data_IF_832907834367
#
_entry.id   IF_832907834367
#
_cell.length_a   1.000
_cell.length_b   1.000
_cell.length_c   1.000
_cell.angle_alpha   90.00
_cell.angle_beta   90.00
_cell.angle_gamma   90.00
#
_symmetry.space_group_name_H-M   'P 1'
#
loop_
_entity.id
_entity.type
_entity.pdbx_description
1 polymer ?
#
# COMPACT_ATOMS: atom_id res chain seq x y z
N UNK A 1 -6.15 -3.84 -2.34
CA UNK A 1 -6.86 -4.87 -2.29
C UNK A 1 -6.09 -6.25 -1.68
N UNK A 2 -4.97 -5.77 -1.02
CA UNK A 2 -4.19 -6.70 -0.08
C UNK A 2 -5.18 -6.80 0.71
N UNK A 3 -4.94 -6.08 1.96
CA UNK A 3 -5.35 -5.57 3.42
C UNK A 3 -7.21 -6.41 3.30
N UNK A 4 -8.34 -5.97 2.36
CA UNK A 4 -9.50 -6.91 2.05
C UNK A 4 -9.20 -7.89 2.40
N UNK A 5 -8.14 -8.59 1.37
CA UNK A 5 -8.13 -10.03 1.61
C UNK A 5 -8.04 -10.57 2.95
N UNK A 6 -7.20 -10.05 3.34
CA UNK A 6 -6.33 -10.82 4.75
C UNK A 6 -7.29 -10.18 5.94
N UNK A 7 -8.74 -9.20 5.46
CA UNK A 7 -9.70 -8.83 6.57
C UNK A 7 -9.24 -7.65 7.36
N UNK A 8 -7.68 -7.09 6.82
CA UNK A 8 -7.23 -5.56 7.83
C UNK A 8 -8.01 -4.54 6.93
N UNK A 9 -8.28 -4.36 6.12
CA UNK A 9 -9.25 -2.71 5.52
C UNK A 9 -10.27 -2.71 6.26
N UNK A 10 -9.96 -1.90 7.10
CA UNK A 10 -11.30 -0.79 8.29
C UNK A 10 -11.52 0.17 7.46
N UNK A 11 -13.19 0.11 8.32
CA UNK A 11 -14.18 1.17 8.04
C UNK A 11 -13.69 2.57 9.12
N UNK A 12 -13.88 3.87 8.84
CA UNK A 12 -13.50 4.80 9.69
C UNK A 12 -14.44 4.43 10.87
N UNK A 13 -15.47 3.90 11.32
CA UNK A 13 -15.49 2.84 12.76
C UNK A 13 -14.85 2.12 13.26
N UNK A 14 -13.76 1.35 12.48
CA UNK A 14 -12.22 0.73 12.66
C UNK A 14 -12.94 -0.64 12.71
N UNK A 15 -14.14 -1.16 11.84
CA UNK A 15 -14.73 -2.44 12.06
C UNK A 15 -14.25 -2.71 10.65
N UNK A 16 -13.56 -3.90 10.10
CA UNK A 16 -13.15 -4.69 8.74
C UNK A 16 -14.21 -4.32 7.99
N UNK A 17 -13.63 -3.90 6.88
CA UNK A 17 -14.65 -3.67 5.36
C UNK A 17 -15.28 -5.15 4.91
N UNK A 18 -16.57 -5.46 5.37
CA UNK A 18 -16.90 -7.18 4.38
C UNK A 18 -17.56 -7.01 3.03
N UNK A 19 -17.59 -5.53 2.13
CA UNK A 19 -18.36 -5.48 0.98
C UNK A 19 -17.04 -5.19 0.32
N UNK A 20 -16.87 -6.17 -0.75
CA UNK A 20 -15.76 -5.64 -2.07
C UNK A 20 -16.18 -4.03 -2.98
N UNK A 21 -17.18 -3.87 -2.79
CA UNK A 21 -17.49 -2.89 -3.53
C UNK A 21 -17.13 -1.53 -2.70
N UNK A 22 -17.53 -1.78 -1.55
CA UNK A 22 -16.67 -0.43 -0.18
C UNK A 22 -15.17 -0.69 -0.58
N UNK A 23 -14.49 -1.63 -0.90
CA UNK A 23 -13.39 -1.86 -0.59
C UNK A 23 -12.51 -1.59 -1.81
N UNK A 24 -13.09 -1.21 -3.25
CA UNK A 24 -12.73 -0.89 -4.57
C UNK A 24 -12.63 0.39 -4.33
N UNK A 25 -13.87 1.31 -3.26
CA UNK A 25 -14.06 2.56 -3.67
C UNK A 25 -12.83 3.02 -2.95
N UNK A 26 -13.11 2.63 -1.44
CA UNK A 26 -11.74 3.01 -0.75
C UNK A 26 -10.25 3.35 -1.44
N UNK A 27 -9.74 1.51 -2.20
CA UNK A 27 -8.90 2.04 -2.61
C UNK A 27 -8.79 2.54 -3.90
N UNK A 28 -9.93 3.26 -4.60
CA UNK A 28 -9.72 4.19 -5.78
C UNK A 28 -9.35 5.30 -5.17
N UNK A 29 -10.28 5.87 -3.84
CA UNK A 29 -9.79 6.90 -3.08
C UNK A 29 -8.34 7.13 -2.77
N UNK A 30 -7.50 6.29 -1.79
CA UNK A 30 -6.16 6.03 -1.59
C UNK A 30 -5.55 6.30 -2.83
N UNK A 31 -5.41 5.20 -4.11
CA UNK A 31 -4.97 6.00 -5.09
C UNK A 31 -5.22 6.97 -6.13
N UNK A 32 -5.86 7.77 -5.50
CA UNK A 32 -5.79 9.44 -5.88
C UNK A 32 -6.79 9.15 -7.59
N UNK A 33 -7.67 8.00 -7.67
CA UNK A 33 -8.57 7.81 -8.81
C UNK A 33 -9.88 7.65 -8.53
N UNK A 34 -10.45 8.14 -7.71
CA UNK A 34 -12.16 8.35 -7.44
C UNK A 34 -12.26 9.34 -8.38
N UNK A 35 -13.88 9.39 -8.82
CA UNK A 35 -14.11 10.02 -9.92
C UNK A 35 -15.24 10.87 -9.29
N UNK A 36 -15.32 10.47 -7.94
CA UNK A 36 -15.73 11.86 -6.69
C UNK A 36 -15.29 12.79 -5.84
N UNK A 37 -14.06 12.89 -6.31
CA UNK A 37 -13.36 13.45 -5.46
C UNK A 37 -12.69 14.40 -6.53
N UNK A 38 -12.59 16.08 -5.98
CA UNK A 38 -11.45 16.59 -6.72
C UNK A 38 -10.54 16.24 -7.06
N UNK A 39 -9.57 17.05 -8.26
CA UNK A 39 -8.41 16.41 -8.67
C UNK A 39 -7.25 16.66 -7.26
N UNK A 40 -7.46 18.03 -6.59
CA UNK A 40 -6.32 18.06 -5.39
C UNK A 40 -6.74 16.92 -4.50
N UNK A 41 -8.29 17.04 -3.96
CA UNK A 41 -8.43 16.05 -2.98
C UNK A 41 -7.96 14.81 -3.41
N UNK A 42 -7.93 14.01 -4.56
CA UNK A 42 -7.99 12.50 -5.12
C UNK A 42 -5.69 12.99 -4.67
N UNK A 43 -4.97 14.16 -5.12
CA UNK A 43 -3.85 14.05 -4.91
C UNK A 43 -3.27 13.92 -3.52
N UNK A 44 -3.94 14.42 -2.68
CA UNK A 44 -3.49 14.81 -1.43
C UNK A 44 -4.13 13.62 -0.58
N UNK A 45 -5.02 12.85 -1.00
CA UNK A 45 -5.33 11.38 -1.03
C UNK A 45 -4.01 10.40 -0.84
N UNK A 46 -3.49 10.23 -2.64
CA UNK A 46 -2.43 9.40 -2.51
C UNK A 46 -1.10 9.75 -2.27
N UNK A 47 -0.72 11.24 -2.00
CA UNK A 47 0.33 11.67 -1.33
C UNK A 47 0.55 11.23 -0.07
N UNK A 48 -1.09 11.25 0.78
CA UNK A 48 -1.13 10.88 2.35
C UNK A 48 -0.70 9.14 2.30
N UNK A 49 -1.30 8.58 1.89
CA UNK A 49 -1.37 7.12 1.20
C UNK A 49 0.02 6.87 0.86
N UNK A 50 0.75 7.37 0.26
CA UNK A 50 2.29 6.46 -0.40
C UNK A 50 3.16 6.79 0.85
N UNK A 51 3.27 8.05 1.52
CA UNK A 51 3.47 8.12 2.44
C UNK A 51 3.68 7.30 3.43
N UNK A 52 2.27 7.03 4.01
CA UNK A 52 2.13 6.04 5.22
C UNK A 52 2.69 4.80 4.72
N UNK A 53 2.49 4.50 3.52
CA UNK A 53 3.04 2.82 3.04
C UNK A 53 4.34 3.26 2.90
N UNK A 54 5.48 4.62 2.74
CA UNK A 54 6.78 4.47 2.78
C UNK A 54 7.41 4.23 3.86
N UNK A 55 6.64 4.85 5.29
CA UNK A 55 7.15 4.75 6.62
C UNK A 55 6.74 3.39 6.82
N UNK A 56 5.77 2.53 6.87
CA UNK A 56 5.63 1.15 7.15
C UNK A 56 6.66 0.31 6.57
N UNK A 57 7.21 0.57 5.24
CA UNK A 57 8.02 -0.32 4.82
C UNK A 57 9.37 0.07 5.28
N UNK A 58 9.88 1.21 5.60
CA UNK A 58 10.81 1.62 6.52
C UNK A 58 11.30 1.09 8.09
N UNK A 59 10.50 0.76 8.66
CA UNK A 59 10.16 0.00 9.81
C UNK A 59 9.75 -1.39 9.70
N UNK A 60 9.58 -1.88 8.05
CA UNK A 60 10.05 -3.27 7.53
C UNK A 60 11.02 -4.59 7.81
N UNK A 61 10.87 -5.21 8.49
CA UNK A 61 12.36 -6.07 8.38
C UNK A 61 12.67 -6.46 7.13
N UNK A 62 13.93 -6.93 7.12
CA UNK A 62 14.27 -7.55 5.44
C UNK A 62 13.76 -8.62 5.04
N UNK A 63 13.21 -9.87 5.98
CA UNK A 63 12.36 -10.36 5.13
C UNK A 63 10.92 -10.50 5.04
N UNK A 64 10.28 -9.27 5.60
CA UNK A 64 8.92 -8.77 4.82
C UNK A 64 9.27 -7.86 3.42
N UNK A 65 10.01 -7.37 3.59
CA UNK A 65 10.79 -6.37 2.31
C UNK A 65 11.35 -7.68 1.30
N UNK A 66 12.34 -8.78 1.76
CA UNK A 66 12.02 -9.77 0.65
C UNK A 66 10.46 -10.26 0.03
N UNK A 67 9.98 -10.58 0.89
CA UNK A 67 8.73 -11.13 0.68
C UNK A 67 7.66 -10.28 -0.45
N UNK A 68 8.41 -8.88 -0.12
CA UNK A 68 6.86 -8.34 -0.87
C UNK A 68 7.70 -7.72 -2.29
N UNK A 69 9.69 -8.16 -2.30
CA UNK A 69 9.83 -7.63 -3.26
C UNK A 69 9.97 -9.18 -4.20
N UNK A 70 9.86 -10.22 -3.83
CA UNK A 70 9.47 -11.40 -4.38
C UNK A 70 8.24 -11.32 -5.17
N UNK A 71 7.14 -10.64 -4.18
CA UNK A 71 5.52 -10.43 -4.26
C UNK A 71 5.30 -10.13 -6.25
N UNK A 72 6.59 -8.68 -6.17
CA UNK A 72 6.89 -7.91 -6.90
C UNK A 72 8.03 -8.23 -8.11
N UNK A 73 8.27 -9.56 -8.38
CA UNK A 73 9.18 -9.96 -9.19
C UNK A 73 10.52 -9.22 -9.05
N UNK A 74 11.23 -8.54 -7.87
CA UNK A 74 12.20 -7.74 -8.28
C UNK A 74 13.28 -9.12 -8.44
N UNK A 75 13.83 -8.29 -9.52
CA UNK A 75 14.88 -9.29 -9.60
C UNK A 75 16.08 -8.66 -8.97
N UNK A 76 16.91 -10.07 -8.49
CA UNK A 76 18.37 -9.54 -7.78
C UNK A 76 17.94 -9.25 -6.38
N UNK A 77 16.87 -9.73 -6.10
CA UNK A 77 16.32 -9.49 -4.63
C UNK A 77 16.99 -10.25 -3.71
N UNK A 78 17.41 -11.69 -3.91
CA UNK A 78 18.39 -12.73 -3.04
C UNK A 78 19.83 -11.50 -2.69
N UNK A 79 20.61 -10.91 -2.64
CA UNK A 79 21.92 -10.22 -2.71
C UNK A 79 20.82 -8.81 -1.79
N UNK A 80 20.13 -8.32 -2.16
CA UNK A 80 20.25 -6.97 -1.36
C UNK A 80 19.99 -7.03 -0.17
N UNK A 81 20.34 -6.24 0.42
CA UNK A 81 20.43 -5.96 1.83
C UNK A 81 19.10 -4.92 2.16
N UNK A 82 18.65 -5.19 3.73
CA UNK A 82 17.44 -4.37 3.68
C UNK A 82 16.85 -3.01 3.29
N UNK A 83 18.32 -2.27 3.34
CA UNK A 83 18.31 -0.90 2.55
C UNK A 83 17.93 -0.75 1.09
N UNK A 84 18.51 -1.88 0.11
CA UNK A 84 18.59 -2.04 -1.17
C UNK A 84 16.89 -2.86 -1.61
N UNK A 85 16.76 -3.58 -0.75
CA UNK A 85 15.32 -3.99 -0.70
C UNK A 85 14.08 -2.88 -0.12
N UNK A 86 14.46 -1.94 0.58
CA UNK A 86 13.76 -0.78 0.76
C UNK A 86 13.15 0.13 -0.42
N UNK A 87 14.64 0.24 -0.68
CA UNK A 87 15.02 1.51 -1.84
C UNK A 87 14.41 0.67 -3.32
N UNK A 88 14.92 -0.38 -3.90
CA UNK A 88 13.84 -1.33 -4.62
C UNK A 88 12.79 -1.23 -4.51
N UNK A 89 11.93 -1.44 -3.38
CA UNK A 89 10.08 -1.42 -3.32
C UNK A 89 9.88 -0.10 -3.32
N UNK A 90 10.45 1.46 -3.23
CA UNK A 90 10.03 2.49 -3.17
C UNK A 90 10.11 3.14 -4.87
N UNK A 91 10.38 2.65 -5.42
CA UNK A 91 10.78 2.83 -6.96
C UNK A 91 9.44 2.69 -7.66
#
# INVERSE_FOLDING_TARGET
MHEFKEGELERSDGEPVTDRRQAIAIALREAGASNRESPADNRANFRRTRTKERDTRSQATRAALYDEAKRRAIKGRSRMSRGELEQALNR
#
